data_IF_385615950488
#
_entry.id   IF_385615950488
#
_cell.length_a   1.000
_cell.length_b   1.000
_cell.length_c   1.000
_cell.angle_alpha   90.00
_cell.angle_beta   90.00
_cell.angle_gamma   90.00
#
_symmetry.space_group_name_H-M   'P 1'
#
loop_
_entity.id
_entity.type
_entity.pdbx_description
1 polymer ?
#
# COMPACT_ATOMS: atom_id res chain seq x y z
N UNK A 1 5.99 -0.88 45.02
CA UNK A 1 4.78 -0.19 44.28
C UNK A 1 5.37 -0.32 42.92
N UNK A 2 5.48 -1.35 41.98
CA UNK A 2 5.96 -1.30 40.58
C UNK A 2 5.59 -1.37 39.55
N UNK A 3 3.87 -1.24 39.94
CA UNK A 3 2.78 -1.38 39.02
C UNK A 3 2.86 0.00 37.61
N UNK A 4 3.34 1.08 38.10
CA UNK A 4 3.32 2.46 37.17
C UNK A 4 4.61 2.43 36.13
N UNK A 5 5.68 1.93 36.82
CA UNK A 5 6.74 2.29 35.68
C UNK A 5 6.50 1.05 34.64
N UNK A 6 6.06 -0.08 34.93
CA UNK A 6 6.18 -1.32 34.31
C UNK A 6 4.90 -1.42 33.37
N UNK A 7 3.81 -0.35 33.06
CA UNK A 7 2.79 -0.42 32.71
C UNK A 7 2.94 0.61 31.11
N UNK A 8 3.69 1.88 32.05
CA UNK A 8 3.83 3.07 31.66
C UNK A 8 4.90 2.72 29.68
N UNK A 9 6.10 1.67 30.20
CA UNK A 9 7.21 0.86 29.53
C UNK A 9 6.13 -0.44 28.10
N UNK A 10 5.21 -0.84 28.74
CA UNK A 10 4.06 -1.67 28.21
C UNK A 10 3.39 -0.78 27.32
N UNK A 11 2.80 0.21 27.95
CA UNK A 11 2.40 1.12 26.94
C UNK A 11 2.76 1.60 25.46
N UNK A 12 4.11 2.26 25.51
CA UNK A 12 5.11 3.19 25.06
C UNK A 12 5.26 1.80 23.84
N UNK A 13 5.78 0.63 24.53
CA UNK A 13 5.74 -0.81 23.33
C UNK A 13 4.81 -0.39 22.31
N UNK A 14 3.66 -0.81 23.23
CA UNK A 14 2.31 -0.92 22.57
C UNK A 14 1.95 0.24 21.03
N UNK A 15 2.22 1.45 21.89
CA UNK A 15 1.70 2.46 21.35
C UNK A 15 2.85 2.88 19.86
N UNK A 16 4.29 2.38 20.32
CA UNK A 16 5.28 2.74 19.03
C UNK A 16 4.82 1.19 17.81
N UNK A 17 4.51 0.00 17.95
CA UNK A 17 3.98 -1.13 17.34
C UNK A 17 2.37 -0.73 16.43
N UNK A 18 1.92 -0.21 17.29
CA UNK A 18 0.78 0.09 16.40
C UNK A 18 1.12 1.33 15.84
N UNK A 19 1.50 2.27 15.85
CA UNK A 19 2.18 3.57 15.39
C UNK A 19 3.03 3.08 13.63
N UNK A 20 4.18 2.52 14.11
CA UNK A 20 4.48 1.47 13.04
C UNK A 20 3.85 0.75 11.88
N UNK A 21 2.83 0.23 12.27
CA UNK A 21 2.09 -0.67 11.24
C UNK A 21 0.78 0.45 11.04
N UNK A 22 0.75 1.42 11.53
CA UNK A 22 -0.70 2.32 11.28
C UNK A 22 0.02 2.83 9.82
N UNK A 23 1.71 3.34 9.68
CA UNK A 23 2.30 4.22 9.20
C UNK A 23 2.57 2.94 7.51
N UNK A 24 3.04 1.74 7.61
CA UNK A 24 3.25 0.88 6.81
C UNK A 24 1.91 0.40 6.15
N UNK A 25 0.65 0.67 7.20
CA UNK A 25 -0.53 0.14 6.06
C UNK A 25 -0.71 2.03 5.22
N UNK A 26 -0.46 2.92 5.54
CA UNK A 26 -0.88 3.94 4.94
C UNK A 26 0.21 4.24 3.90
N UNK A 27 1.44 3.57 3.68
CA UNK A 27 2.72 3.36 2.86
C UNK A 27 2.07 2.67 1.66
N UNK A 28 1.76 1.64 2.11
CA UNK A 28 0.97 0.46 1.36
C UNK A 28 -0.37 0.59 0.98
N UNK A 29 -1.26 1.10 1.27
CA UNK A 29 -2.36 2.30 1.08
C UNK A 29 -1.62 3.27 -0.53
N UNK A 30 -1.21 4.04 -0.35
CA UNK A 30 -0.55 4.63 -0.84
C UNK A 30 -0.02 4.87 -2.10
N UNK A 31 0.63 3.26 -2.49
CA UNK A 31 1.71 2.75 -3.18
C UNK A 31 0.51 1.95 -3.83
N UNK A 32 -0.37 1.50 -3.60
CA UNK A 32 -1.35 0.80 -4.18
C UNK A 32 -1.97 2.12 -5.19
N UNK A 33 -2.78 2.98 -4.72
CA UNK A 33 -3.23 4.47 -5.30
C UNK A 33 -2.62 4.67 -6.46
N UNK A 34 -1.42 4.85 -6.10
CA UNK A 34 -0.39 5.36 -7.08
C UNK A 34 -0.19 3.98 -8.54
N UNK A 35 -0.04 2.77 -7.95
CA UNK A 35 -0.15 1.67 -9.03
C UNK A 35 -1.24 1.86 -9.96
N UNK A 36 -2.46 1.86 -9.15
CA UNK A 36 -3.95 1.78 -9.87
C UNK A 36 -3.58 3.22 -11.25
N UNK A 37 -2.74 4.13 -10.66
CA UNK A 37 -3.17 5.24 -11.86
C UNK A 37 -2.30 5.13 -12.60
N UNK A 38 -0.86 4.53 -12.38
CA UNK A 38 0.02 4.53 -13.01
C UNK A 38 -1.11 3.23 -14.31
N UNK A 39 -1.40 2.07 -13.83
CA UNK A 39 -2.64 1.27 -14.59
C UNK A 39 -3.46 1.69 -15.24
N UNK A 40 -4.20 2.67 -14.88
CA UNK A 40 -5.24 3.27 -15.68
C UNK A 40 -4.97 4.21 -16.66
N UNK A 41 -3.56 4.96 -16.45
CA UNK A 41 -3.01 5.52 -17.88
C UNK A 41 -2.31 5.06 -18.56
N UNK A 42 -1.59 3.86 -18.42
CA UNK A 42 -1.01 3.03 -19.64
C UNK A 42 -2.14 1.92 -20.31
N UNK A 43 -3.51 2.28 -19.93
CA UNK A 43 -4.73 1.52 -20.10
C UNK A 43 -5.09 2.60 -21.46
N UNK A 44 -5.53 4.01 -20.27
CA UNK A 44 -5.48 4.73 -21.60
C UNK A 44 -5.06 5.31 -22.57
N UNK A 45 -3.99 5.24 -22.55
CA UNK A 45 -2.85 5.95 -23.61
C UNK A 45 -2.54 4.60 -24.71
N UNK A 46 -3.35 3.45 -23.91
CA UNK A 46 -3.54 2.04 -24.98
C UNK A 46 -4.59 2.01 -25.89
N UNK A 47 -5.57 2.38 -24.97
CA UNK A 47 -6.89 2.72 -25.98
C UNK A 47 -6.71 3.90 -26.64
N UNK A 48 -5.78 4.86 -26.87
CA UNK A 48 -5.79 6.12 -27.57
C UNK A 48 -4.64 5.88 -28.72
N UNK A 49 -3.90 4.59 -29.03
CA UNK A 49 -3.21 4.19 -29.50
C UNK A 49 -1.34 4.77 -29.23
N UNK A 50 -1.53 5.91 -28.13
CA UNK A 50 -0.55 5.98 -27.97
C UNK A 50 0.51 5.27 -27.09
N UNK A 51 -0.10 4.43 -26.28
CA UNK A 51 0.61 3.51 -25.48
C UNK A 51 0.86 2.12 -26.43
N UNK A 52 1.33 1.19 -25.55
CA UNK A 52 1.69 -0.21 -25.59
C UNK A 52 0.80 -1.25 -24.65
N UNK A 53 0.00 -2.18 -25.48
CA UNK A 53 -0.39 -2.98 -24.43
C UNK A 53 0.68 -3.92 -23.47
N UNK A 54 2.14 -4.09 -23.68
CA UNK A 54 2.90 -4.24 -22.70
C UNK A 54 3.47 -3.53 -21.60
N UNK A 55 3.07 -1.71 -22.05
CA UNK A 55 3.02 -1.10 -20.65
C UNK A 55 1.79 -0.97 -19.79
N UNK A 56 0.54 -1.80 -20.19
CA UNK A 56 -0.64 -2.16 -19.37
C UNK A 56 -0.30 -3.18 -18.66
N UNK A 57 0.33 -4.25 -19.20
CA UNK A 57 0.57 -5.59 -18.85
C UNK A 57 1.79 -5.61 -17.37
N UNK A 58 2.42 -4.89 -17.90
CA UNK A 58 3.39 -4.61 -16.74
C UNK A 58 2.76 -3.84 -15.46
N UNK A 59 2.15 -2.93 -15.56
CA UNK A 59 2.02 -2.19 -14.70
C UNK A 59 0.43 -3.08 -13.52
N UNK A 60 0.26 -3.59 -14.60
CA UNK A 60 -1.00 -5.01 -13.99
C UNK A 60 -0.25 -5.78 -13.25
N UNK A 61 0.44 -6.41 -13.86
CA UNK A 61 1.88 -7.55 -13.20
C UNK A 61 2.32 -6.81 -11.72
N UNK A 62 2.76 -5.37 -11.92
CA UNK A 62 3.24 -5.16 -10.88
C UNK A 62 2.20 -4.61 -9.43
N UNK A 63 1.32 -4.58 -9.83
CA UNK A 63 -0.10 -4.29 -8.87
C UNK A 63 -0.52 -5.74 -8.46
N UNK A 64 -0.55 -6.38 -9.25
CA UNK A 64 -0.85 -7.82 -8.85
C UNK A 64 0.17 -8.69 -7.45
N UNK A 65 1.29 -8.14 -8.12
CA UNK A 65 2.45 -8.45 -6.83
C UNK A 65 2.97 -7.79 -5.66
N UNK A 66 2.14 -6.47 -5.51
CA UNK A 66 1.79 -5.22 -4.82
C UNK A 66 0.48 -5.89 -3.46
N UNK A 67 -0.39 -6.43 -4.32
CA UNK A 67 -2.08 -7.15 -4.08
C UNK A 67 -1.24 -8.09 -3.87
N UNK A 68 -0.47 -9.34 -3.87
CA UNK A 68 -0.02 -10.52 -2.92
C UNK A 68 0.94 -10.57 -1.65
N UNK A 69 1.75 -8.74 -1.44
CA UNK A 69 2.50 -8.72 -0.57
C UNK A 69 1.87 -7.86 0.45
N UNK A 70 1.03 -7.12 0.15
CA UNK A 70 0.32 -5.98 1.13
C UNK A 70 -1.50 -6.08 0.95
N UNK A 71 -2.21 -7.11 0.23
CA UNK A 71 -3.40 -6.99 0.37
C UNK A 71 -4.25 -6.10 -0.95
N UNK A 72 -5.28 -6.19 -1.02
CA UNK A 72 -6.12 -5.86 -1.77
C UNK A 72 -6.86 -4.19 -1.26
N UNK A 73 -6.29 -3.78 -0.01
CA UNK A 73 -7.59 -2.89 0.86
C UNK A 73 -7.45 -2.02 0.32
N UNK A 74 -6.57 -1.30 -0.59
CA UNK A 74 -6.49 0.07 -0.80
C UNK A 74 -7.50 -0.37 -2.54
N UNK A 75 -7.88 -0.88 -3.26
CA UNK A 75 -8.97 -1.39 -4.07
C UNK A 75 -10.40 -0.87 -3.44
N UNK A 76 -10.77 -0.73 -2.23
CA UNK A 76 -11.85 -0.84 -1.46
C UNK A 76 -12.32 0.63 -0.67
N UNK A 77 -11.41 1.21 -1.20
CA UNK A 77 -11.82 3.10 -0.55
C UNK A 77 -13.29 3.15 -0.68
#
# INVERSE_FOLDING_TARGET
>A
MAGFLDRAKEQARHGLEQGKQKVEEVQAMRAGNDLLRKLGAAYYAEKRGSGSGEATQQALSTLEAHISTHGDGFLRG
#
